data_IF_601934287351
#
_entry.id   IF_601934287351
#
_cell.length_a   1.000
_cell.length_b   1.000
_cell.length_c   1.000
_cell.angle_alpha   90.00
_cell.angle_beta   90.00
_cell.angle_gamma   90.00
#
_symmetry.space_group_name_H-M   'P 1'
#
loop_
_entity.id
_entity.type
_entity.pdbx_description
1 polymer ?
#
# COMPACT_ATOMS: atom_id res chain seq x y z
N UNK A 1 -32.62 -20.04 -17.01
CA UNK A 1 -32.14 -19.56 -16.27
C UNK A 1 -32.13 -19.20 -15.16
N UNK A 2 -32.34 -20.86 -14.37
CA UNK A 2 -32.72 -21.35 -12.68
C UNK A 2 -31.70 -20.83 -11.77
N UNK A 3 -31.93 -19.93 -10.91
CA UNK A 3 -31.33 -19.49 -10.05
C UNK A 3 -31.59 -20.53 -8.78
N UNK A 4 -30.51 -21.65 -8.47
CA UNK A 4 -31.09 -22.01 -7.48
C UNK A 4 -30.32 -21.62 -6.03
N UNK A 5 -31.48 -21.44 -5.16
CA UNK A 5 -31.88 -21.03 -3.66
C UNK A 5 -31.06 -21.98 -2.86
N UNK A 6 -29.66 -21.14 -2.46
CA UNK A 6 -28.62 -21.87 -1.80
C UNK A 6 -29.44 -21.50 -0.22
N UNK A 7 -29.73 -22.75 0.09
CA UNK A 7 -30.52 -23.09 1.86
C UNK A 7 -29.00 -23.15 2.58
N UNK A 8 -28.95 -21.76 3.54
CA UNK A 8 -28.15 -21.49 4.60
C UNK A 8 -28.62 -22.10 5.56
N UNK A 9 -27.79 -23.47 5.96
CA UNK A 9 -28.36 -24.28 7.41
C UNK A 9 -28.44 -23.49 8.91
N UNK A 10 -29.00 -22.85 9.17
CA UNK A 10 -28.62 -23.23 11.14
C UNK A 10 -27.31 -23.02 11.09
N UNK A 11 -26.30 -21.80 11.76
CA UNK A 11 -25.10 -21.79 12.66
C UNK A 11 -26.06 -21.60 14.03
N UNK A 12 -26.45 -22.39 14.71
CA UNK A 12 -26.55 -22.32 15.80
C UNK A 12 -25.85 -22.93 16.61
N UNK A 13 -24.19 -22.07 17.00
CA UNK A 13 -23.76 -22.45 18.39
C UNK A 13 -23.06 -21.16 18.89
N UNK A 14 -23.31 -20.77 20.53
CA UNK A 14 -22.69 -19.85 20.83
C UNK A 14 -21.34 -19.62 20.88
N UNK A 15 -21.24 -18.18 21.22
CA UNK A 15 -20.07 -17.62 21.40
C UNK A 15 -19.20 -18.21 22.73
N UNK A 16 -18.49 -19.10 22.95
CA UNK A 16 -17.79 -19.40 23.82
C UNK A 16 -16.39 -18.10 24.14
N UNK A 17 -16.22 -17.89 24.93
CA UNK A 17 -15.11 -17.02 25.48
C UNK A 17 -13.92 -17.38 25.01
N UNK A 18 -12.68 -16.42 24.90
CA UNK A 18 -11.46 -15.85 24.81
C UNK A 18 -10.88 -16.17 23.82
N UNK A 19 -10.21 -14.99 23.49
CA UNK A 19 -9.42 -14.37 23.09
C UNK A 19 -9.00 -12.92 22.93
N UNK A 20 -8.54 -12.05 24.04
CA UNK A 20 -9.17 -10.81 24.42
C UNK A 20 -7.64 -10.17 24.28
N UNK A 21 -7.19 -9.55 23.11
CA UNK A 21 -5.83 -8.98 22.46
C UNK A 21 -6.55 -7.43 23.12
N UNK A 22 -6.58 -7.56 24.29
CA UNK A 22 -7.26 -6.52 25.26
C UNK A 22 -6.04 -6.19 26.33
N UNK A 23 -4.92 -5.00 26.23
CA UNK A 23 -4.67 -4.82 26.76
C UNK A 23 -5.56 -4.55 28.29
N UNK A 24 -4.66 -4.99 29.62
CA UNK A 24 -5.62 -5.11 30.43
C UNK A 24 -5.50 -3.84 31.45
N UNK A 25 -6.64 -2.83 30.90
CA UNK A 25 -6.78 -2.00 31.89
C UNK A 25 -7.48 -2.28 32.96
N UNK A 26 -6.19 -2.61 33.97
CA UNK A 26 -6.61 -3.14 35.08
C UNK A 26 -8.04 -2.32 35.80
N UNK A 27 -8.97 -2.10 35.93
CA UNK A 27 -10.44 -1.21 36.50
C UNK A 27 -10.02 -1.85 37.98
N UNK A 28 -9.08 -1.17 38.75
CA UNK A 28 -9.12 -2.08 39.51
C UNK A 28 -7.77 -0.63 41.07
N UNK A 29 -7.83 0.50 40.29
CA UNK A 29 -7.14 1.26 41.48
C UNK A 29 -7.81 2.39 41.12
N UNK A 30 -8.18 2.80 42.44
CA UNK A 30 -9.00 4.76 42.46
C UNK A 30 -7.98 5.28 41.88
N UNK A 31 -8.48 5.78 40.65
CA UNK A 31 -7.58 6.67 39.67
C UNK A 31 -7.37 8.04 40.24
N UNK A 32 -6.33 8.55 41.24
CA UNK A 32 -6.37 9.42 42.21
C UNK A 32 -6.18 10.88 40.46
N UNK A 33 -7.59 11.40 41.09
CA UNK A 33 -8.35 12.27 40.56
C UNK A 33 -6.47 13.34 40.10
N UNK A 34 -6.47 14.21 38.91
CA UNK A 34 -5.58 14.86 38.57
C UNK A 34 -5.89 15.86 39.11
N UNK A 35 -5.02 16.46 40.19
CA UNK A 35 -4.62 17.61 41.17
C UNK A 35 -5.72 18.76 40.66
N UNK A 36 -6.60 19.75 40.48
CA UNK A 36 -7.23 20.31 40.07
C UNK A 36 -5.99 21.66 40.55
N UNK A 37 -5.80 22.36 39.46
CA UNK A 37 -4.45 23.19 39.86
C UNK A 37 -5.17 24.78 40.40
N UNK A 38 -5.67 24.83 41.69
CA UNK A 38 -6.50 25.53 42.63
C UNK A 38 -6.10 25.06 43.95
N UNK A 39 -4.22 25.54 44.19
CA UNK A 39 -4.07 25.41 45.59
C UNK A 39 -2.76 25.09 45.67
N UNK A 40 -1.81 26.64 46.36
CA UNK A 40 -0.37 26.87 45.99
C UNK A 40 0.78 25.71 46.45
N UNK A 41 1.59 25.79 45.35
CA UNK A 41 3.31 25.57 45.68
C UNK A 41 3.48 24.65 46.52
N UNK A 42 3.19 23.23 45.47
CA UNK A 42 4.44 21.81 46.22
C UNK A 42 3.68 20.95 44.93
N UNK A 43 3.72 21.06 43.86
CA UNK A 43 3.27 19.77 43.36
C UNK A 43 4.18 19.10 42.25
N UNK A 44 5.38 18.08 42.19
CA UNK A 44 5.93 17.54 41.03
C UNK A 44 5.71 17.64 39.88
N UNK A 45 6.70 18.73 38.90
CA UNK A 45 6.13 18.94 37.69
C UNK A 45 6.17 17.47 36.98
N UNK A 46 4.81 16.88 36.04
CA UNK A 46 5.18 16.18 35.61
C UNK A 46 6.23 16.00 34.35
N UNK A 47 6.98 15.28 34.23
CA UNK A 47 8.23 15.18 33.02
C UNK A 47 7.77 15.31 31.57
N UNK A 48 8.05 17.00 31.24
CA UNK A 48 7.54 17.05 29.93
C UNK A 48 7.51 16.02 28.71
N UNK A 49 8.71 15.12 28.91
CA UNK A 49 8.57 13.64 28.34
C UNK A 49 7.29 12.85 28.34
N UNK A 50 6.76 12.64 29.79
CA UNK A 50 5.45 11.50 29.91
C UNK A 50 4.03 12.75 29.58
N UNK A 51 3.95 13.79 29.62
CA UNK A 51 2.99 14.87 28.92
C UNK A 51 3.00 14.55 27.86
N UNK A 52 4.47 14.65 26.57
CA UNK A 52 4.40 14.15 25.37
C UNK A 52 3.43 12.84 25.27
N UNK A 53 4.17 11.91 26.06
CA UNK A 53 3.51 10.55 25.22
C UNK A 53 1.74 10.11 25.68
N UNK A 54 1.16 11.25 27.14
CA UNK A 54 0.21 11.75 27.65
C UNK A 54 -0.29 12.04 26.33
N UNK A 55 -0.45 12.98 25.60
CA UNK A 55 -0.67 13.96 24.41
C UNK A 55 -0.48 13.11 23.44
N UNK A 56 0.35 12.07 23.25
CA UNK A 56 -0.19 11.30 22.09
C UNK A 56 -0.65 10.03 22.29
N UNK A 57 -0.76 9.55 23.34
CA UNK A 57 -2.04 8.60 23.84
C UNK A 57 -3.40 8.97 23.86
N UNK A 58 -3.67 10.30 24.20
CA UNK A 58 -5.29 10.45 24.10
C UNK A 58 -5.43 10.89 22.52
N UNK A 59 -4.21 11.57 21.59
CA UNK A 59 -4.66 11.05 20.25
C UNK A 59 -4.78 10.00 19.92
N UNK A 60 -4.03 8.90 19.60
CA UNK A 60 -4.63 7.76 19.52
C UNK A 60 -5.87 7.14 19.69
N UNK A 61 -6.54 7.32 20.89
CA UNK A 61 -7.32 7.29 21.02
C UNK A 61 -8.58 7.48 20.85
N UNK A 62 -8.35 9.36 20.82
CA UNK A 62 -9.16 10.12 19.83
C UNK A 62 -9.23 9.49 18.41
N UNK A 63 -8.45 9.27 17.88
CA UNK A 63 -8.14 8.26 16.65
C UNK A 63 -8.95 6.96 16.33
N UNK A 64 -9.25 6.67 17.55
CA UNK A 64 -9.89 5.29 17.35
C UNK A 64 -11.14 5.10 17.75
N UNK A 65 -12.08 6.01 18.57
CA UNK A 65 -12.92 6.02 18.61
C UNK A 65 -13.70 7.41 17.19
N UNK A 66 -13.15 7.60 16.45
CA UNK A 66 -13.55 8.61 15.08
C UNK A 66 -13.84 7.10 13.86
N UNK A 67 -12.41 6.86 14.07
CA UNK A 67 -12.49 5.04 13.10
C UNK A 67 -13.70 4.53 13.47
N UNK A 68 -14.04 4.15 15.06
CA UNK A 68 -15.36 3.41 15.14
C UNK A 68 -16.59 3.98 14.43
N UNK A 69 -17.05 5.09 15.29
CA UNK A 69 -17.77 6.11 14.42
C UNK A 69 -17.85 5.83 13.10
N UNK A 70 -17.04 6.22 12.36
CA UNK A 70 -17.25 5.65 10.79
C UNK A 70 -17.61 4.64 10.20
N UNK A 71 -16.45 3.18 11.38
CA UNK A 71 -16.76 2.09 11.15
C UNK A 71 -18.50 1.53 10.98
N UNK A 72 -18.61 2.20 12.44
CA UNK A 72 -20.34 2.02 12.73
C UNK A 72 -21.81 2.77 11.86
N UNK A 73 -21.40 3.82 10.96
CA UNK A 73 -21.80 4.61 10.05
C UNK A 73 -21.77 4.20 8.87
N UNK A 74 -20.83 3.79 8.29
CA UNK A 74 -20.36 3.00 6.86
C UNK A 74 -20.74 1.60 7.14
N UNK A 75 -20.66 0.72 7.88
CA UNK A 75 -21.26 -0.27 7.27
C UNK A 75 -23.08 -0.54 7.51
N UNK A 76 -23.52 0.72 8.51
CA UNK A 76 -24.94 0.76 8.87
C UNK A 76 -25.56 0.99 6.95
N UNK A 77 -24.76 2.22 6.68
CA UNK A 77 -24.60 2.54 4.84
C UNK A 77 -25.01 1.46 4.90
N UNK A 78 -23.65 0.42 4.18
CA UNK A 78 -23.64 -0.30 3.52
C UNK A 78 -24.84 -1.38 3.62
N UNK A 79 -25.10 -2.07 4.86
CA UNK A 79 -26.38 -2.77 4.91
C UNK A 79 -27.42 -2.18 4.14
N UNK A 80 -27.78 -0.98 4.78
CA UNK A 80 -29.25 -0.41 4.05
C UNK A 80 -28.87 -0.24 2.32
N UNK A 81 -28.02 0.12 1.87
CA UNK A 81 -27.52 0.04 0.55
C UNK A 81 -27.74 -1.65 -0.20
N UNK A 82 -27.26 -2.63 0.75
CA UNK A 82 -26.90 -3.64 0.08
C UNK A 82 -28.57 -4.38 0.08
N UNK A 83 -29.22 -4.11 0.83
CA UNK A 83 -30.37 -4.11 1.29
C UNK A 83 -31.55 -3.77 0.57
N UNK A 84 -31.73 -2.49 0.20
CA UNK A 84 -32.39 -1.84 -1.05
C UNK A 84 -32.09 -2.86 -2.38
N UNK A 85 -30.73 -2.94 -3.05
CA UNK A 85 -30.57 -3.39 -3.82
C UNK A 85 -31.00 -4.84 -4.17
N UNK A 86 -30.81 -5.86 -3.08
CA UNK A 86 -31.83 -6.96 -3.16
C UNK A 86 -32.88 -6.59 -2.78
N UNK A 87 -33.81 -5.86 -2.37
CA UNK A 87 -35.03 -5.72 -3.26
C UNK A 87 -35.46 -5.20 -4.21
N UNK A 88 -34.93 -4.42 -4.85
CA UNK A 88 -34.77 -3.80 -5.81
C UNK A 88 -34.55 -5.30 -7.10
N UNK A 89 -33.42 -6.08 -7.12
CA UNK A 89 -33.52 -6.93 -7.78
C UNK A 89 -34.18 -7.91 -8.03
N UNK A 90 -34.61 -8.39 -6.74
CA UNK A 90 -36.02 -9.65 -6.29
C UNK A 90 -37.18 -8.73 -6.56
N UNK A 91 -37.20 -7.65 -6.84
CA UNK A 91 -38.91 -7.17 -6.19
C UNK A 91 -39.59 -7.25 -5.50
N UNK A 92 -38.84 -7.29 -4.09
CA UNK A 92 -39.41 -8.06 -2.56
C UNK A 92 -39.28 -6.64 -2.15
N UNK A 93 -40.01 -7.51 -0.09
CA UNK A 93 -39.86 -6.07 0.81
C UNK A 93 -39.03 -6.70 1.92
N UNK A 94 -38.49 -8.38 1.58
CA UNK A 94 -37.84 -9.02 2.56
C UNK A 94 -36.31 -8.12 3.55
N UNK A 95 -35.65 -7.94 2.40
CA UNK A 95 -34.85 -7.32 2.70
C UNK A 95 -34.55 -5.80 3.38
N UNK A 96 -35.80 -5.34 3.41
CA UNK A 96 -36.20 -3.97 3.87
C UNK A 96 -36.57 -4.17 5.70
N UNK A 97 -37.57 -5.61 5.36
CA UNK A 97 -38.03 -5.77 6.95
C UNK A 97 -37.03 -6.62 7.35
N UNK A 98 -35.45 -7.36 7.01
CA UNK A 98 -34.96 -7.75 7.78
C UNK A 98 -33.78 -6.83 8.20
N UNK A 99 -33.66 -5.54 7.73
CA UNK A 99 -32.98 -4.65 7.96
C UNK A 99 -33.50 -3.93 9.38
N UNK A 100 -34.77 -4.09 9.05
CA UNK A 100 -35.63 -3.36 10.41
C UNK A 100 -35.40 -4.39 11.57
N UNK A 101 -35.41 -5.40 11.53
CA UNK A 101 -35.42 -6.23 12.40
C UNK A 101 -34.07 -7.15 12.71
N UNK A 102 -32.66 -6.50 12.19
CA UNK A 102 -31.46 -7.13 12.62
C UNK A 102 -30.61 -6.18 12.69
N UNK A 103 -30.66 -4.83 11.86
CA UNK A 103 -29.54 -3.83 11.19
C UNK A 103 -30.02 -2.28 12.72
N UNK A 104 -31.68 -2.05 12.39
CA UNK A 104 -31.66 -1.25 13.10
C UNK A 104 -32.05 -1.41 14.61
N UNK A 105 -31.72 -2.75 15.19
CA UNK A 105 -31.90 -2.95 16.58
C UNK A 105 -30.78 -3.43 17.18
N UNK A 106 -29.45 -3.11 16.01
CA UNK A 106 -28.18 -3.87 16.12
C UNK A 106 -27.58 -2.59 17.69
N UNK A 107 -27.25 -3.82 18.40
CA UNK A 107 -26.03 -3.16 19.63
C UNK A 107 -25.07 -2.11 18.75
N UNK A 108 -24.17 -2.69 17.37
CA UNK A 108 -23.06 -1.54 16.99
C UNK A 108 -24.30 -0.33 16.58
N UNK A 109 -25.37 -0.26 15.94
CA UNK A 109 -25.64 0.65 15.56
C UNK A 109 -26.58 1.81 16.85
N UNK A 110 -27.24 1.12 17.75
CA UNK A 110 -28.06 1.42 18.71
C UNK A 110 -27.04 2.52 19.67
N UNK A 111 -26.17 1.99 20.17
CA UNK A 111 -25.01 2.41 21.18
C UNK A 111 -24.32 3.74 20.54
N UNK A 112 -24.96 4.90 21.11
CA UNK A 112 -24.22 6.23 20.67
C UNK A 112 -23.54 7.16 21.58
N UNK A 113 -22.93 6.09 22.80
CA UNK A 113 -22.09 6.45 23.48
C UNK A 113 -20.98 6.94 22.72
N UNK A 114 -20.53 6.24 22.07
CA UNK A 114 -19.56 7.35 21.08
C UNK A 114 -19.06 8.42 21.06
N UNK A 115 -20.13 9.10 20.66
CA UNK A 115 -20.56 10.84 20.21
C UNK A 115 -20.26 11.10 21.62
N UNK A 116 -20.58 11.03 23.14
CA UNK A 116 -20.48 11.35 24.47
C UNK A 116 -18.65 10.85 24.80
N UNK A 117 -18.02 9.45 24.51
CA UNK A 117 -16.45 9.21 24.69
C UNK A 117 -15.76 10.51 23.65
N UNK A 118 -16.28 10.69 22.40
CA UNK A 118 -15.52 11.55 21.51
C UNK A 118 -15.44 13.23 22.36
N UNK A 119 -16.58 13.48 22.75
CA UNK A 119 -16.68 14.60 23.45
C UNK A 119 -16.17 15.18 24.73
N UNK A 120 -16.16 13.96 25.55
CA UNK A 120 -15.28 13.41 26.63
C UNK A 120 -14.01 13.87 26.63
N UNK A 121 -13.38 12.73 25.08
CA UNK A 121 -11.94 12.91 25.10
C UNK A 121 -11.35 14.61 24.36
N UNK A 122 -12.53 15.50 23.93
CA UNK A 122 -12.11 17.20 23.29
C UNK A 122 -12.12 17.65 24.57
N UNK A 123 -12.82 16.90 25.75
CA UNK A 123 -13.11 18.27 26.92
C UNK A 123 -11.85 17.81 27.74
N UNK A 124 -10.94 16.77 28.07
CA UNK A 124 -10.12 16.64 29.01
C UNK A 124 -8.63 17.48 27.87
N UNK A 125 -8.86 17.03 26.64
CA UNK A 125 -7.27 17.12 25.98
C UNK A 125 -7.38 19.16 26.36
N UNK A 126 -8.52 19.84 26.08
CA UNK A 126 -8.30 21.01 25.87
C UNK A 126 -8.31 21.67 27.31
N UNK A 127 -8.88 21.19 28.70
CA UNK A 127 -8.55 21.51 29.80
C UNK A 127 -7.58 20.86 30.48
N UNK A 128 -7.12 19.87 30.60
CA UNK A 128 -6.26 19.42 31.19
C UNK A 128 -4.97 19.02 30.53
N UNK A 129 -4.99 19.45 29.27
CA UNK A 129 -3.35 18.93 28.04
C UNK A 129 -2.92 20.12 27.52
N UNK A 130 -3.95 21.15 27.29
CA UNK A 130 -3.64 21.98 26.30
C UNK A 130 -3.96 23.65 26.77
N UNK A 131 -4.03 23.42 28.19
CA UNK A 131 -4.39 24.83 29.03
C UNK A 131 -5.68 25.58 29.16
N UNK A 132 -6.82 25.27 28.24
CA UNK A 132 -7.81 25.57 27.83
C UNK A 132 -7.96 25.73 26.89
N UNK A 133 -7.07 25.77 25.68
CA UNK A 133 -6.66 26.17 24.78
C UNK A 133 -7.29 25.08 23.43
N UNK A 134 -8.63 25.12 23.11
CA UNK A 134 -9.19 24.47 22.18
C UNK A 134 -9.08 24.44 20.80
N UNK A 135 -8.14 25.01 20.33
CA UNK A 135 -7.91 25.35 18.81
C UNK A 135 -7.11 24.01 18.96
N UNK A 136 -5.48 24.62 19.79
CA UNK A 136 -4.67 23.65 20.08
C UNK A 136 -5.03 22.12 20.46
N UNK A 137 -5.58 22.34 21.00
CA UNK A 137 -6.40 20.96 21.37
C UNK A 137 -7.04 19.90 19.74
N UNK A 138 -7.80 20.80 19.66
CA UNK A 138 -8.67 20.44 18.07
C UNK A 138 -7.54 19.81 16.48
N UNK A 139 -6.60 20.62 16.77
CA UNK A 139 -5.51 20.61 16.30
C UNK A 139 -4.70 19.57 16.08
N UNK A 140 -4.13 19.28 17.10
CA UNK A 140 -3.80 17.84 17.73
C UNK A 140 -4.86 16.20 17.75
N UNK A 141 -5.96 16.64 17.85
CA UNK A 141 -7.12 15.48 17.99
C UNK A 141 -7.58 15.02 16.82
N UNK A 142 -7.63 16.45 15.88
CA UNK A 142 -8.52 16.24 14.96
C UNK A 142 -7.42 15.42 13.05
N UNK A 143 -7.98 14.13 13.08
CA UNK A 143 -6.66 14.09 11.99
C UNK A 143 -7.37 15.07 10.69
N UNK A 144 -6.63 16.23 10.09
CA UNK A 144 -6.42 17.03 9.24
C UNK A 144 -7.54 16.52 8.23
N UNK A 145 -8.92 16.84 8.08
CA UNK A 145 -9.33 16.14 6.63
C UNK A 145 -8.98 15.31 5.71
N UNK A 146 -9.26 14.03 5.04
CA UNK A 146 -8.50 13.55 3.86
C UNK A 146 -7.96 14.67 2.88
N UNK A 147 -8.91 15.81 2.37
CA UNK A 147 -8.64 17.30 2.02
C UNK A 147 -7.58 17.83 2.68
N UNK A 148 -5.86 17.38 2.91
CA UNK A 148 -5.06 18.30 3.69
C UNK A 148 -4.92 19.48 2.49
N UNK A 149 -4.25 20.57 2.76
CA UNK A 149 -4.18 21.58 2.41
C UNK A 149 -2.87 21.52 1.45
N UNK A 150 -3.36 21.41 -0.13
CA UNK A 150 -2.22 21.01 -1.10
C UNK A 150 -1.06 22.45 -0.99
N UNK A 151 0.34 21.96 -0.16
CA UNK A 151 1.18 23.51 -1.12
C UNK A 151 1.45 23.60 -1.88
N UNK A 152 1.21 24.79 -2.57
CA UNK A 152 1.09 25.00 -3.98
C UNK A 152 2.12 24.94 -4.72
N UNK A 153 3.59 24.80 -3.34
CA UNK A 153 5.16 24.18 -3.85
C UNK A 153 5.44 23.20 -4.76
N UNK A 154 4.37 22.24 -3.99
CA UNK A 154 4.32 20.75 -4.60
C UNK A 154 3.28 20.31 -5.30
N UNK A 155 2.59 21.02 -5.99
CA UNK A 155 1.68 20.71 -6.98
C UNK A 155 3.21 21.21 -7.72
N UNK A 156 3.48 22.94 -8.36
CA UNK A 156 4.79 23.43 -8.71
C UNK A 156 5.54 22.52 -9.44
N UNK A 157 6.42 21.69 -8.14
CA UNK A 157 7.19 20.45 -8.51
C UNK A 157 6.77 19.29 -8.76
N UNK A 158 5.50 19.28 -8.67
CA UNK A 158 5.39 18.17 -9.91
C UNK A 158 4.90 18.41 -10.85
N UNK A 159 4.57 19.57 -11.38
CA UNK A 159 4.23 20.40 -13.00
C UNK A 159 5.90 20.89 -13.27
N UNK A 160 6.64 21.05 -12.46
CA UNK A 160 7.83 21.29 -13.66
C UNK A 160 9.14 20.32 -13.64
N UNK A 161 8.91 18.79 -12.48
CA UNK A 161 9.51 17.43 -12.66
C UNK A 161 8.97 17.03 -13.74
N UNK A 162 7.52 16.70 -13.86
CA UNK A 162 7.03 15.93 -15.42
C UNK A 162 7.28 16.57 -16.37
N UNK A 163 7.17 18.12 -16.58
CA UNK A 163 7.71 18.63 -17.77
C UNK A 163 8.89 18.26 -18.22
N UNK A 164 10.11 18.64 -16.97
CA UNK A 164 11.04 18.43 -17.56
C UNK A 164 12.02 16.44 -17.90
N UNK A 165 10.89 15.75 -17.28
CA UNK A 165 10.83 14.44 -17.81
C UNK A 165 10.67 14.21 -18.91
N UNK A 166 9.62 14.40 -19.11
CA UNK A 166 8.84 14.93 -20.55
C UNK A 166 9.76 15.14 -21.63
N UNK A 167 10.37 16.16 -21.88
CA UNK A 167 10.96 16.91 -22.49
C UNK A 167 12.39 16.25 -22.56
N UNK A 168 13.02 15.57 -21.27
CA UNK A 168 13.99 14.73 -21.34
C UNK A 168 14.01 13.54 -22.35
N UNK A 169 13.02 12.89 -21.81
CA UNK A 169 12.81 11.53 -22.76
C UNK A 169 12.69 11.68 -24.16
N UNK A 170 11.89 13.00 -24.21
CA UNK A 170 11.66 12.87 -26.15
C UNK A 170 13.59 13.35 -26.35
N UNK A 171 14.50 14.21 -25.94
CA UNK A 171 15.81 14.16 -26.12
C UNK A 171 16.30 13.01 -26.12
N UNK A 172 16.01 12.03 -25.06
CA UNK A 172 16.81 10.61 -25.29
C UNK A 172 16.23 9.78 -26.48
N UNK A 173 14.96 9.83 -26.72
CA UNK A 173 14.43 9.18 -27.82
C UNK A 173 15.00 9.50 -29.28
N UNK A 174 15.25 10.92 -29.23
CA UNK A 174 15.65 11.61 -30.53
C UNK A 174 16.86 11.13 -30.68
N UNK A 175 17.85 11.05 -29.17
CA UNK A 175 19.38 11.09 -29.32
C UNK A 175 19.41 9.22 -29.81
N UNK A 176 18.53 8.52 -29.46
CA UNK A 176 18.45 7.29 -29.54
C UNK A 176 18.40 6.82 -31.26
N UNK A 177 17.64 7.07 -31.89
CA UNK A 177 17.55 7.39 -33.14
C UNK A 177 18.46 7.85 -33.91
N UNK A 178 19.11 9.17 -33.47
CA UNK A 178 20.18 9.49 -34.55
C UNK A 178 21.17 8.76 -34.44
N UNK A 179 21.67 8.53 -33.12
CA UNK A 179 22.60 7.34 -32.84
C UNK A 179 22.47 6.05 -33.54
N UNK A 180 21.45 5.08 -33.70
CA UNK A 180 20.83 4.15 -34.40
C UNK A 180 21.32 4.48 -35.82
N UNK A 181 21.18 5.81 -36.45
CA UNK A 181 21.15 6.02 -37.90
C UNK A 181 22.49 5.97 -38.05
N UNK A 182 23.55 6.75 -37.26
CA UNK A 182 25.36 6.36 -37.64
C UNK A 182 26.08 5.37 -37.03
N UNK A 183 25.29 4.43 -36.85
CA UNK A 183 25.73 3.33 -36.19
C UNK A 183 26.38 2.19 -37.44
N UNK A 184 27.59 2.04 -38.07
CA UNK A 184 28.09 1.42 -39.16
C UNK A 184 28.90 -0.08 -38.73
N UNK A 185 28.72 0.23 -37.19
CA UNK A 185 29.90 -0.75 -36.29
C UNK A 185 29.08 -1.34 -35.19
N UNK A 186 28.18 -2.80 -35.23
CA UNK A 186 27.64 -3.36 -34.90
C UNK A 186 27.78 -3.90 -33.10
N UNK A 187 28.77 -3.14 -32.78
CA UNK A 187 29.27 -3.28 -31.32
C UNK A 187 27.85 -3.31 -29.86
N UNK A 188 27.41 -2.36 -30.12
CA UNK A 188 26.69 -2.51 -29.32
C UNK A 188 24.75 -2.01 -29.23
N UNK A 189 24.49 -3.06 -28.77
CA UNK A 189 23.47 -4.18 -28.98
C UNK A 189 21.95 -3.15 -28.08
N UNK A 190 21.35 -2.56 -28.95
CA UNK A 190 20.21 -2.00 -27.98
C UNK A 190 19.58 -2.02 -27.10
N UNK A 191 19.16 -3.81 -27.40
CA UNK A 191 18.44 -4.83 -26.42
C UNK A 191 18.80 -4.80 -24.65
N UNK A 192 20.46 -4.51 -24.99
CA UNK A 192 21.35 -4.42 -23.49
C UNK A 192 20.63 -3.20 -22.53
N UNK A 193 20.86 -1.85 -23.30
CA UNK A 193 20.29 -0.76 -22.95
C UNK A 193 19.18 -0.88 -22.51
N UNK A 194 18.29 -1.29 -23.39
CA UNK A 194 16.62 -1.45 -23.22
C UNK A 194 15.93 -2.54 -21.37
N UNK A 195 17.17 -3.64 -21.70
CA UNK A 195 17.09 -4.08 -20.29
C UNK A 195 17.46 -3.55 -18.94
N UNK A 196 18.54 -2.74 -19.07
CA UNK A 196 19.10 -1.94 -17.87
C UNK A 196 18.05 -1.03 -17.76
N UNK A 197 17.43 -0.44 -18.83
CA UNK A 197 16.80 0.64 -18.40
C UNK A 197 15.19 0.69 -18.07
N UNK A 198 14.64 -0.48 -18.81
CA UNK A 198 13.25 -0.90 -18.67
C UNK A 198 12.56 -0.78 -17.52
N UNK A 199 13.12 -1.92 -16.73
CA UNK A 199 13.00 -2.44 -15.15
C UNK A 199 12.52 -0.65 -14.14
N UNK A 200 13.76 -0.38 -14.21
CA UNK A 200 13.62 1.06 -13.45
C UNK A 200 12.32 1.82 -13.97
N UNK A 201 11.96 2.14 -15.10
CA UNK A 201 11.36 2.68 -16.56
C UNK A 201 9.89 2.40 -15.64
N UNK A 202 9.95 0.75 -15.55
CA UNK A 202 8.45 0.26 -15.21
C UNK A 202 7.67 0.74 -14.08
N UNK A 203 9.14 0.63 -13.01
CA UNK A 203 9.06 0.81 -11.47
C UNK A 203 8.33 2.67 -11.63
N UNK A 204 8.95 3.39 -12.05
CA UNK A 204 8.48 4.74 -11.68
C UNK A 204 6.84 5.01 -12.66
N UNK A 205 7.11 4.25 -13.61
CA UNK A 205 5.27 4.57 -14.06
C UNK A 205 4.74 4.28 -13.18
N UNK A 206 4.93 2.75 -12.17
CA UNK A 206 3.78 2.22 -11.14
C UNK A 206 3.48 3.14 -10.47
N UNK A 207 4.71 3.74 -9.73
CA UNK A 207 4.50 4.88 -8.99
C UNK A 207 4.08 6.04 -9.00
N UNK A 208 3.81 6.90 -10.25
CA UNK A 208 3.15 7.42 -10.93
C UNK A 208 1.54 6.85 -10.92
N UNK A 209 1.15 6.34 -11.93
CA UNK A 209 -0.06 5.22 -11.82
C UNK A 209 -0.55 5.58 -10.52
N UNK A 210 0.21 4.96 -9.49
CA UNK A 210 -0.30 5.10 -7.84
C UNK A 210 -1.00 6.41 -7.57
N UNK A 211 -0.14 7.25 -7.89
CA UNK A 211 -0.31 8.46 -7.23
C UNK A 211 -1.71 8.89 -8.24
N UNK A 212 -1.81 8.65 -9.53
CA UNK A 212 -3.17 8.41 -10.36
C UNK A 212 -4.83 8.08 -9.55
N UNK A 213 -4.37 6.75 -9.32
CA UNK A 213 -5.18 6.35 -8.26
C UNK A 213 -5.34 6.16 -7.08
N UNK A 214 -4.82 7.08 -6.55
CA UNK A 214 -4.82 7.69 -5.05
C UNK A 214 -5.88 8.61 -5.14
N UNK A 215 -5.29 9.87 -6.50
CA UNK A 215 -6.48 10.71 -6.48
C UNK A 215 -7.67 10.49 -7.05
N UNK A 216 -7.81 9.41 -8.08
CA UNK A 216 -8.76 8.76 -8.32
C UNK A 216 -9.60 8.49 -7.27
N UNK A 217 -9.30 7.92 -6.47
CA UNK A 217 -9.89 7.64 -5.12
C UNK A 217 -10.64 8.42 -4.62
N UNK A 218 -9.81 9.51 -3.89
CA UNK A 218 -10.20 10.37 -3.44
C UNK A 218 -11.24 11.51 -4.16
N UNK A 219 -11.06 11.63 -5.14
CA UNK A 219 -12.04 12.72 -6.30
C UNK A 219 -13.28 12.06 -6.69
N UNK A 220 -13.46 10.44 -6.19
CA UNK A 220 -14.54 9.68 -6.00
C UNK A 220 -15.34 9.49 -4.71
N UNK A 221 -14.64 9.89 -3.09
CA UNK A 221 -15.15 9.93 -2.35
C UNK A 221 -14.92 8.55 -1.68
N UNK A 222 -13.69 7.64 -1.98
CA UNK A 222 -13.45 6.32 -1.98
C UNK A 222 -12.53 6.50 -0.48
N UNK A 223 -12.88 5.88 0.30
CA UNK A 223 -11.65 6.26 1.88
C UNK A 223 -10.72 5.30 1.66
N UNK A 224 -9.81 5.36 0.74
CA UNK A 224 -8.70 4.37 0.73
C UNK A 224 -7.51 4.29 1.54
N UNK A 225 -7.68 5.38 2.72
CA UNK A 225 -6.95 5.15 3.71
C UNK A 225 -7.73 3.79 4.65
N UNK A 226 -8.41 3.81 4.82
CA UNK A 226 -9.39 2.74 5.73
C UNK A 226 -9.63 1.34 4.93
N UNK A 227 -9.13 1.21 3.81
CA UNK A 227 -9.34 -0.07 2.94
C UNK A 227 -8.00 -0.30 2.86
N UNK A 228 -7.16 0.44 2.76
CA UNK A 228 -5.90 -0.16 3.10
C UNK A 228 -5.10 -0.37 4.17
N UNK A 229 -5.65 0.39 5.38
CA UNK A 229 -5.31 -0.25 6.78
C UNK A 229 -3.97 0.49 7.33
N UNK A 230 -4.16 2.18 6.09
CA UNK A 230 -2.99 3.24 6.09
C UNK A 230 -3.14 3.73 7.49
N UNK A 231 -2.23 4.36 7.90
CA UNK A 231 -2.54 4.80 8.81
C UNK A 231 -3.31 6.52 8.59
N UNK A 232 -3.66 7.17 8.96
CA UNK A 232 -4.76 8.18 8.78
C UNK A 232 -3.63 9.71 9.10
N UNK A 233 -2.67 9.83 9.57
CA UNK A 233 -1.89 10.85 10.38
C UNK A 233 -0.83 10.84 9.18
N UNK A 234 -0.11 9.75 8.79
CA UNK A 234 1.09 9.60 8.49
C UNK A 234 0.96 8.84 7.24
N UNK A 235 0.42 8.79 5.70
CA UNK A 235 0.70 8.36 4.38
C UNK A 235 1.19 9.43 3.14
N UNK A 236 1.51 8.95 2.55
CA UNK A 236 1.89 9.56 1.78
C UNK A 236 0.37 9.74 0.72
N UNK A 237 0.48 11.16 0.61
CA UNK A 237 -0.41 11.74 -0.25
C UNK A 237 -0.25 11.78 -2.09
N UNK A 238 -1.02 11.80 -2.66
CA UNK A 238 -1.09 11.42 -4.44
C UNK A 238 -0.39 12.61 -5.20
N UNK A 239 0.36 13.47 -4.54
CA UNK A 239 1.31 14.51 -5.19
C UNK A 239 2.07 13.70 -4.43
N UNK A 240 2.36 14.03 -3.45
CA UNK A 240 3.95 13.07 -3.08
C UNK A 240 4.55 11.95 -3.83
N UNK A 241 3.23 10.79 -4.19
CA UNK A 241 3.83 9.74 -4.80
C UNK A 241 4.00 10.50 -6.44
N UNK A 242 3.39 11.38 -7.15
CA UNK A 242 3.46 11.96 -8.21
C UNK A 242 4.91 12.73 -8.50
N UNK A 243 5.40 13.08 -7.24
CA UNK A 243 6.08 14.00 -7.14
C UNK A 243 7.69 12.99 -6.68
N UNK A 244 7.84 12.19 -5.98
CA UNK A 244 8.48 10.97 -6.06
C UNK A 244 9.15 10.36 -7.49
N UNK A 245 7.55 9.91 -8.27
CA UNK A 245 7.96 9.51 -9.74
C UNK A 245 8.91 10.22 -10.25
N UNK A 246 8.94 11.46 -10.58
CA UNK A 246 8.62 12.70 -11.22
C UNK A 246 10.14 13.56 -11.14
N UNK A 247 10.64 13.28 -10.21
CA UNK A 247 11.48 13.52 -9.83
C UNK A 247 12.92 11.90 -10.42
N UNK A 248 12.07 10.82 -9.64
CA UNK A 248 13.14 9.75 -10.46
C UNK A 248 12.89 9.51 -11.73
N UNK A 249 12.07 10.00 -12.64
CA UNK A 249 12.02 10.03 -13.89
C UNK A 249 13.09 10.94 -14.72
N UNK A 250 13.30 12.22 -13.92
CA UNK A 250 14.32 12.97 -14.45
C UNK A 250 15.67 12.44 -14.37
N UNK A 251 15.78 11.56 -12.97
CA UNK A 251 17.21 10.89 -12.54
C UNK A 251 17.25 9.94 -14.13
N UNK A 252 15.97 9.45 -13.95
CA UNK A 252 15.75 8.30 -15.07
C UNK A 252 16.51 8.85 -16.66
N UNK A 253 16.19 9.77 -16.98
CA UNK A 253 16.70 10.30 -17.74
C UNK A 253 18.03 10.90 -18.00
N UNK A 254 18.19 11.69 -17.17
CA UNK A 254 19.97 12.40 -17.28
C UNK A 254 21.18 11.26 -16.89
N UNK A 255 20.64 9.78 -16.15
CA UNK A 255 21.69 8.80 -15.66
C UNK A 255 22.47 8.51 -17.20
N UNK A 256 22.10 8.31 -18.70
CA UNK A 256 23.15 7.67 -19.68
C UNK A 256 23.90 9.03 -19.91
N UNK A 257 23.78 9.81 -19.49
CA UNK A 257 24.82 11.16 -19.77
C UNK A 257 25.19 11.38 -18.83
N UNK A 258 25.06 11.12 -17.22
CA UNK A 258 26.13 11.01 -16.28
C UNK A 258 26.75 9.80 -15.71
N UNK A 259 26.93 8.66 -16.58
CA UNK A 259 27.50 7.46 -16.27
C UNK A 259 27.18 7.21 -14.26
N UNK A 260 26.47 7.78 -13.83
CA UNK A 260 26.30 7.61 -12.50
C UNK A 260 24.58 7.22 -12.12
N UNK A 261 24.11 5.50 -12.69
CA UNK A 261 23.47 4.58 -11.81
C UNK A 261 23.41 4.29 -11.03
N UNK A 262 24.33 3.67 -10.64
CA UNK A 262 24.12 2.02 -9.80
C UNK A 262 24.70 3.24 -8.22
N UNK A 263 25.33 4.02 -8.48
CA UNK A 263 25.52 4.97 -6.59
C UNK A 263 24.46 5.76 -6.30
N UNK A 264 23.42 6.48 -7.09
CA UNK A 264 22.63 7.27 -6.18
C UNK A 264 21.21 6.95 -6.47
N UNK A 265 20.70 5.59 -6.73
CA UNK A 265 19.57 4.73 -6.23
C UNK A 265 19.50 4.49 -5.25
N UNK A 266 20.85 4.08 -4.83
CA UNK A 266 21.21 2.98 -3.82
C UNK A 266 21.11 4.00 -2.36
N UNK A 267 21.87 5.15 -2.76
CA UNK A 267 22.10 6.06 -1.58
C UNK A 267 20.85 6.97 -1.21
N UNK A 268 19.91 7.35 -2.04
CA UNK A 268 18.51 7.63 -2.07
C UNK A 268 17.15 7.02 -1.42
N UNK A 269 17.42 5.67 -2.20
CA UNK A 269 16.38 5.02 -1.25
C UNK A 269 16.69 4.82 0.24
N UNK A 270 18.33 4.66 0.46
CA UNK A 270 18.66 4.96 1.73
C UNK A 270 18.23 5.51 2.43
N UNK A 271 18.29 6.75 1.96
CA UNK A 271 17.39 8.19 2.52
C UNK A 271 15.94 8.54 2.30
N UNK A 272 15.29 7.67 1.62
CA UNK A 272 13.85 7.41 1.90
C UNK A 272 13.38 6.64 3.21
N UNK A 273 13.14 7.49 4.40
CA UNK A 273 13.44 6.67 5.68
C UNK A 273 12.63 5.24 5.23
N UNK A 274 13.59 4.54 5.72
CA UNK A 274 13.49 2.85 5.77
C UNK A 274 12.20 2.74 7.14
N UNK A 275 12.47 2.97 7.71
CA UNK A 275 11.68 3.93 8.97
C UNK A 275 10.40 4.48 9.42
N UNK A 276 9.89 5.00 8.21
CA UNK A 276 8.69 5.63 7.71
C UNK A 276 7.54 4.67 7.71
N UNK A 277 7.78 3.57 6.37
CA UNK A 277 6.71 2.94 5.82
C UNK A 277 7.22 1.45 6.18
N UNK A 278 6.88 1.36 7.37
CA UNK A 278 6.99 -0.57 8.10
C UNK A 278 5.69 -1.47 7.48
N UNK A 279 4.42 -0.65 7.19
CA UNK A 279 3.83 -0.67 6.39
C UNK A 279 3.54 -1.69 4.80
N UNK A 280 4.56 -0.68 4.05
CA UNK A 280 4.64 -1.62 3.07
C UNK A 280 5.87 -2.90 2.95
N UNK A 281 6.57 -2.53 3.68
CA UNK A 281 7.46 -3.83 3.91
C UNK A 281 7.30 -4.75 4.66
N UNK A 282 6.14 -4.33 5.93
CA UNK A 282 4.87 -5.61 6.31
C UNK A 282 4.20 -6.30 5.76
N UNK A 283 3.80 -5.64 4.38
CA UNK A 283 2.84 -6.53 3.29
C UNK A 283 3.52 -7.01 2.32
N UNK A 284 4.74 -6.74 2.13
CA UNK A 284 5.53 -7.35 1.16
C UNK A 284 6.69 -8.56 1.50
N UNK A 285 6.32 -8.40 3.31
CA UNK A 285 7.07 -9.83 4.10
C UNK A 285 5.85 -10.68 4.03
N UNK A 286 4.53 -10.28 4.31
CA UNK A 286 3.61 -11.18 4.14
C UNK A 286 3.04 -11.63 3.07
N UNK A 287 3.31 -11.09 1.87
CA UNK A 287 3.33 -11.87 0.96
C UNK A 287 4.36 -12.66 0.01
N UNK A 288 5.67 -11.90 0.41
CA UNK A 288 6.58 -13.10 0.37
C UNK A 288 6.79 -14.69 1.29
N UNK A 289 5.87 -14.85 2.53
CA UNK A 289 5.65 -15.67 3.05
C UNK A 289 4.50 -16.19 2.88
N UNK A 290 3.41 -16.29 2.15
CA UNK A 290 2.48 -16.84 1.61
C UNK A 290 3.02 -18.35 1.67
N UNK A 291 1.99 -18.99 2.08
CA UNK A 291 0.21 -19.26 2.96
C UNK A 291 0.51 -18.68 4.05
N UNK A 292 1.31 -18.44 4.76
CA UNK A 292 1.66 -18.61 6.33
C UNK A 292 0.60 -17.93 7.13
N UNK A 293 0.27 -16.75 6.55
CA UNK A 293 -0.51 -15.37 7.12
C UNK A 293 -1.48 -15.44 6.85
N UNK A 294 -2.78 -15.04 7.50
CA UNK A 294 -3.53 -14.55 6.87
C UNK A 294 -3.91 -13.54 5.70
N UNK A 295 -4.77 -13.50 5.03
CA UNK A 295 -4.38 -12.48 3.64
C UNK A 295 -5.48 -11.46 3.49
N UNK A 296 -4.95 -10.12 4.02
CA UNK A 296 -5.93 -8.84 4.31
C UNK A 296 -6.14 -8.39 2.56
N UNK A 297 -6.61 -7.21 2.17
CA UNK A 297 -7.00 -6.59 1.27
C UNK A 297 -5.65 -6.12 0.83
N UNK A 298 -4.93 -5.74 1.09
CA UNK A 298 -3.55 -5.02 1.00
C UNK A 298 -2.78 -6.01 0.40
N UNK A 299 -2.51 -7.16 1.12
CA UNK A 299 -2.19 -7.92 0.74
C UNK A 299 -2.05 -8.85 -0.46
N UNK A 300 -3.20 -8.81 -1.02
CA UNK A 300 -4.05 -9.37 -1.86
C UNK A 300 -3.73 -8.45 -3.24
N UNK A 301 -4.06 -7.19 -2.94
CA UNK A 301 -3.61 -6.34 -4.01
C UNK A 301 -2.54 -5.75 -4.26
N UNK A 302 -1.15 -5.69 -3.27
CA UNK A 302 -0.19 -5.28 -3.69
C UNK A 302 0.49 -6.60 -4.16
N UNK A 303 0.28 -8.09 -4.09
CA UNK A 303 0.50 -8.82 -4.97
C UNK A 303 -0.20 -9.45 -6.59
N UNK A 304 -1.28 -8.21 -6.63
CA UNK A 304 -1.53 -8.28 -7.97
C UNK A 304 -0.96 -7.58 -8.56
N UNK A 305 -0.50 -6.41 -7.97
CA UNK A 305 0.15 -5.44 -8.87
C UNK A 305 1.46 -5.90 -9.17
N UNK A 306 2.17 -6.56 -8.42
CA UNK A 306 3.33 -7.40 -8.11
C UNK A 306 3.45 -8.33 -9.88
N UNK A 307 2.65 -8.62 -10.48
CA UNK A 307 2.51 -9.64 -11.53
C UNK A 307 2.96 -8.83 -12.74
N UNK A 308 2.01 -7.42 -12.64
CA UNK A 308 2.32 -6.12 -13.94
C UNK A 308 4.08 -6.00 -13.91
N UNK A 309 4.66 -6.25 -12.30
CA UNK A 309 5.94 -5.93 -12.31
C UNK A 309 6.84 -7.08 -12.46
N UNK A 310 6.37 -8.38 -12.74
CA UNK A 310 7.02 -9.28 -13.20
C UNK A 310 8.32 -9.15 -14.34
N UNK A 311 8.47 -8.40 -15.31
CA UNK A 311 9.40 -7.47 -16.10
C UNK A 311 10.39 -6.98 -15.41
N UNK A 312 10.31 -6.17 -14.75
CA UNK A 312 10.36 -5.51 -13.62
C UNK A 312 11.78 -5.69 -12.24
N UNK A 313 11.31 -6.75 -11.74
CA UNK A 313 11.96 -7.91 -11.02
C UNK A 313 12.74 -8.79 -12.27
N UNK A 314 12.60 -9.33 -13.25
CA UNK A 314 13.52 -10.03 -13.98
C UNK A 314 14.99 -8.85 -14.42
N UNK A 315 14.34 -7.99 -14.57
CA UNK A 315 15.24 -6.61 -15.15
C UNK A 315 16.60 -6.06 -14.28
N UNK A 316 15.60 -5.90 -13.08
CA UNK A 316 16.86 -6.05 -11.68
C UNK A 316 17.81 -6.98 -11.45
N UNK A 317 17.19 -8.07 -11.71
CA UNK A 317 18.21 -9.18 -12.13
C UNK A 317 19.40 -9.04 -12.70
N UNK A 318 18.71 -8.86 -13.79
CA UNK A 318 19.75 -8.68 -15.16
C UNK A 318 20.47 -7.20 -15.00
N UNK A 319 19.80 -6.13 -14.06
CA UNK A 319 21.10 -4.92 -13.74
C UNK A 319 21.99 -5.14 -12.55
N UNK A 320 21.57 -6.48 -11.89
CA UNK A 320 22.54 -6.81 -10.89
C UNK A 320 23.58 -7.31 -11.67
N UNK A 321 23.08 -8.16 -12.21
CA UNK A 321 24.38 -9.47 -12.77
C UNK A 321 25.40 -8.36 -13.96
N UNK A 322 24.83 -7.72 -14.84
CA UNK A 322 25.39 -6.61 -15.37
C UNK A 322 26.94 -5.70 -14.56
N UNK A 323 26.28 -5.17 -13.54
CA UNK A 323 27.16 -4.50 -12.87
C UNK A 323 27.97 -5.08 -11.66
N UNK A 324 27.51 -6.38 -11.24
CA UNK A 324 28.24 -6.99 -10.69
C UNK A 324 29.39 -7.99 -11.09
N UNK A 325 29.00 -8.81 -12.59
CA UNK A 325 29.67 -9.74 -12.83
C UNK A 325 30.78 -9.18 -13.81
N UNK A 326 32.64 -9.58 -13.44
CA UNK A 326 33.36 -8.88 -13.99
C UNK A 326 33.59 -9.55 -15.76
N UNK A 327 32.66 -10.46 -15.98
CA UNK A 327 32.51 -10.68 -17.48
C UNK A 327 31.00 -10.48 -18.07
N UNK A 328 30.61 -9.42 -17.70
CA UNK A 328 29.67 -8.86 -18.41
C UNK A 328 30.02 -7.36 -19.07
N UNK A 329 31.04 -7.09 -18.71
CA UNK A 329 31.52 -5.57 -19.51
C UNK A 329 33.16 -5.85 -19.37
N UNK A 330 33.31 -5.12 -20.65
CA UNK A 330 35.16 -5.24 -21.61
C UNK A 330 36.05 -4.52 -20.39
N UNK A 331 37.07 -5.01 -20.15
CA UNK A 331 37.83 -4.04 -19.07
C UNK A 331 37.13 -3.63 -17.41
N UNK A 332 36.27 -4.65 -17.49
CA UNK A 332 35.40 -3.58 -16.53
C UNK A 332 35.07 -2.65 -16.46
N UNK A 333 34.80 -1.98 -17.79
CA UNK A 333 34.30 -0.25 -18.26
C UNK A 333 33.04 -1.11 -18.68
N UNK A 334 31.94 -0.65 -17.41
CA UNK A 334 30.60 -0.40 -17.90
C UNK A 334 29.69 0.00 -19.09
N UNK A 335 30.12 0.97 -19.80
CA UNK A 335 30.20 1.46 -21.14
C UNK A 335 30.40 0.70 -22.04
N UNK A 336 30.87 -0.65 -22.34
CA UNK A 336 30.79 -1.57 -23.01
C UNK A 336 30.59 -2.93 -22.47
N UNK A 337 29.33 -3.62 -23.22
CA UNK A 337 28.95 -4.74 -22.87
C UNK A 337 29.86 -6.05 -23.36
N UNK A 338 29.76 -6.66 -22.96
CA UNK A 338 30.80 -8.45 -23.51
C UNK A 338 29.92 -8.67 -24.56
N UNK A 339 28.56 -9.52 -24.35
CA UNK A 339 27.79 -10.06 -25.10
C UNK A 339 26.04 -9.69 -23.94
N UNK A 340 25.02 -9.70 -24.90
CA UNK A 340 23.91 -9.45 -24.30
C UNK A 340 23.23 -10.68 -24.14
N UNK A 341 23.66 -12.34 -24.20
CA UNK A 341 22.93 -13.14 -23.68
C UNK A 341 23.86 -13.88 -22.50
N UNK A 342 25.18 -13.25 -21.79
CA UNK A 342 25.69 -13.37 -20.92
C UNK A 342 24.96 -13.38 -19.46
N UNK A 343 24.03 -12.20 -19.27
CA UNK A 343 22.85 -11.99 -17.40
C UNK A 343 21.52 -12.85 -18.47
N UNK A 344 21.80 -13.58 -19.64
CA UNK A 344 20.12 -14.24 -19.42
C UNK A 344 20.73 -15.42 -19.75
N UNK A 345 21.48 -16.40 -20.28
CA UNK A 345 21.25 -17.53 -20.38
C UNK A 345 22.63 -18.06 -18.93
N UNK A 346 23.54 -17.43 -18.66
CA UNK A 346 24.27 -18.35 -17.56
C UNK A 346 23.33 -18.35 -16.32
N UNK A 347 22.35 -17.43 -16.46
CA UNK A 347 21.77 -17.41 -14.94
C UNK A 347 20.14 -17.52 -15.31
N UNK A 348 19.66 -18.71 -16.85
CA UNK A 348 18.31 -18.64 -16.97
C UNK A 348 16.88 -19.22 -15.85
N UNK A 349 17.84 -20.29 -15.08
CA UNK A 349 17.05 -20.73 -14.57
C UNK A 349 16.73 -19.67 -12.61
N UNK A 350 17.74 -18.60 -12.53
CA UNK A 350 17.15 -17.82 -11.81
C UNK A 350 16.17 -16.79 -12.00
N UNK A 351 15.97 -16.81 -13.77
CA UNK A 351 15.37 -15.80 -14.31
C UNK A 351 13.65 -15.92 -14.18
N UNK A 352 13.94 -17.70 -14.84
CA UNK A 352 12.50 -18.50 -14.33
C UNK A 352 11.93 -18.56 -13.36
N UNK A 353 12.33 -18.81 -12.11
CA UNK A 353 11.88 -18.24 -10.52
C UNK A 353 11.53 -17.40 -10.44
N UNK A 354 12.54 -16.05 -10.82
CA UNK A 354 12.12 -14.63 -10.75
C UNK A 354 10.89 -14.48 -11.42
N UNK A 355 10.67 -14.99 -12.81
CA UNK A 355 9.14 -14.42 -13.67
C UNK A 355 8.08 -15.20 -12.98
N UNK A 356 7.97 -16.24 -12.24
CA UNK A 356 7.39 -16.92 -11.50
C UNK A 356 6.50 -16.57 -10.40
N UNK A 357 7.68 -15.94 -9.29
CA UNK A 357 7.34 -15.46 -8.18
C UNK A 357 6.21 -14.66 -7.91
N UNK A 358 5.59 -13.34 -8.86
CA UNK A 358 4.38 -12.31 -8.63
C UNK A 358 3.21 -13.50 -8.60
N UNK A 359 2.99 -14.52 -9.49
CA UNK A 359 2.34 -15.57 -9.92
C UNK A 359 2.27 -16.68 -8.59
N UNK A 360 3.37 -16.99 -8.11
CA UNK A 360 3.64 -18.17 -7.20
C UNK A 360 2.78 -16.91 -5.98
N UNK A 361 3.49 -15.80 -5.46
CA UNK A 361 2.63 -15.15 -4.43
C UNK A 361 1.13 -15.21 -4.34
N UNK A 362 0.77 -15.00 -5.60
CA UNK A 362 -0.78 -14.64 -5.60
C UNK A 362 -1.82 -16.52 -5.65
N UNK A 363 -0.86 -17.14 -6.29
CA UNK A 363 -1.43 -19.06 -5.74
C UNK A 363 -1.14 -19.22 -4.72
N UNK A 364 -0.20 -19.14 -3.90
CA UNK A 364 0.16 -19.27 -2.55
C UNK A 364 -1.07 -18.40 -2.04
N UNK A 365 -1.79 -17.39 -1.92
CA UNK A 365 -2.44 -16.39 -1.12
C UNK A 365 -4.03 -16.97 -1.45
N UNK A 366 -4.13 -17.37 -2.53
CA UNK A 366 -5.41 -18.07 -3.14
C UNK A 366 -5.78 -19.47 -2.94
N UNK A 367 -4.62 -20.40 -2.39
CA UNK A 367 -5.24 -21.51 -1.95
C UNK A 367 -5.02 -21.32 -0.38
N UNK A 368 -4.78 -20.08 0.23
CA UNK A 368 -4.47 -20.02 1.69
C UNK A 368 -6.18 -19.31 2.18
N UNK A 369 -6.62 -18.38 0.92
CA UNK A 369 -8.17 -17.96 1.24
C UNK A 369 -8.91 -19.33 1.15
N UNK A 370 -8.99 -20.28 0.14
CA UNK A 370 -9.63 -20.82 0.17
C UNK A 370 -9.62 -22.24 1.06
N UNK A 371 -8.56 -22.02 1.96
CA UNK A 371 -8.41 -23.03 3.55
C UNK A 371 -8.92 -22.41 4.21
N UNK A 372 -9.09 -21.23 4.61
CA UNK A 372 -9.63 -20.49 5.45
C UNK A 372 -11.05 -20.28 5.10
N UNK A 373 -12.08 -19.88 4.14
CA UNK A 373 -12.80 -19.68 3.84
C UNK A 373 -13.73 -21.00 2.97
N UNK A 374 -13.50 -21.78 2.86
CA UNK A 374 -13.75 -23.12 2.07
C UNK A 374 -14.62 -23.16 1.22
N UNK A 375 -14.40 -21.71 0.76
CA UNK A 375 -15.07 -21.27 -0.90
C UNK A 375 -14.41 -21.52 -1.93
N UNK A 376 -15.03 -22.43 -2.67
CA UNK A 376 -14.36 -23.07 -4.21
C UNK A 376 -14.03 -21.54 -5.11
N UNK A 377 -14.94 -21.24 -5.06
CA UNK A 377 -15.27 -19.69 -5.92
C UNK A 377 -15.25 -18.56 -4.71
N UNK A 378 -14.62 -17.80 -5.21
CA UNK A 378 -13.72 -17.40 -6.26
C UNK A 378 -12.24 -17.92 -5.88
N UNK A 379 -11.85 -18.66 -5.34
CA UNK A 379 -10.60 -18.84 -4.89
C UNK A 379 -9.61 -20.09 -5.30
N UNK A 380 -10.53 -20.97 -5.90
CA UNK A 380 -9.32 -22.34 -6.47
C UNK A 380 -9.27 -21.76 -7.97
N UNK A 381 -10.37 -20.78 -8.64
CA UNK A 381 -10.61 -20.47 -9.68
C UNK A 381 -9.08 -19.53 -9.52
N UNK A 382 -9.31 -18.46 -9.08
CA UNK A 382 -7.88 -17.43 -9.62
C UNK A 382 -6.53 -18.34 -9.08
N UNK A 383 -6.73 -19.12 -8.17
CA UNK A 383 -5.28 -20.45 -7.90
C UNK A 383 -5.09 -20.82 -9.31
N UNK A 384 -5.63 -21.34 -10.08
CA UNK A 384 -5.94 -22.22 -11.33
C UNK A 384 -5.19 -20.76 -12.22
N UNK A 385 -5.79 -19.88 -12.42
CA UNK A 385 -5.51 -18.70 -13.35
C UNK A 385 -4.22 -18.41 -13.21
N UNK A 386 -3.81 -18.24 -11.84
CA UNK A 386 -2.08 -18.05 -12.06
C UNK A 386 -1.23 -19.20 -11.90
N UNK A 387 -1.38 -20.40 -11.58
CA UNK A 387 -1.09 -21.52 -11.46
C UNK A 387 -0.43 -21.32 -13.62
N UNK A 388 -1.34 -21.07 -14.42
CA UNK A 388 -1.05 -20.89 -15.80
C UNK A 388 0.39 -20.38 -15.76
N UNK A 389 1.00 -19.47 -15.39
CA UNK A 389 2.21 -18.77 -15.26
C UNK A 389 3.10 -19.92 -15.18
N UNK A 390 3.21 -20.73 -14.45
CA UNK A 390 4.30 -21.78 -14.42
C UNK A 390 4.28 -22.28 -15.66
N UNK A 391 3.28 -22.76 -15.98
CA UNK A 391 2.98 -23.63 -17.20
C UNK A 391 3.81 -22.84 -18.60
N UNK A 392 3.50 -21.39 -18.62
CA UNK A 392 4.25 -20.53 -19.71
C UNK A 392 5.49 -20.44 -19.59
N UNK A 393 6.26 -20.27 -18.02
CA UNK A 393 7.49 -19.96 -17.40
C UNK A 393 8.15 -21.17 -18.35
N UNK A 394 8.07 -22.28 -17.63
CA UNK A 394 8.47 -23.53 -17.82
C UNK A 394 8.57 -24.40 -19.37
N UNK A 395 7.67 -24.14 -20.39
CA UNK A 395 7.60 -24.55 -21.67
C UNK A 395 8.36 -23.31 -22.78
N UNK A 396 8.29 -21.67 -22.13
CA UNK A 396 9.33 -20.55 -22.27
C UNK A 396 10.84 -21.21 -21.94
N UNK A 397 11.13 -21.74 -20.91
CA UNK A 397 12.82 -21.92 -20.53
C UNK A 397 12.60 -23.04 -21.16
N UNK A 398 12.15 -24.35 -21.60
CA UNK A 398 12.23 -26.37 -22.17
C UNK A 398 12.59 -25.41 -23.18
N UNK A 399 12.04 -24.72 -24.71
CA UNK A 399 12.27 -24.14 -25.72
C UNK A 399 13.20 -23.09 -26.08
N UNK A 400 14.25 -22.85 -25.17
CA UNK A 400 15.55 -22.40 -25.05
C UNK A 400 16.68 -23.20 -25.37
N UNK A 401 16.32 -24.59 -24.50
CA UNK A 401 16.94 -25.89 -24.87
C UNK A 401 16.87 -26.93 -25.30
N UNK A 402 15.88 -27.18 -25.47
CA UNK A 402 15.52 -27.70 -27.01
C UNK A 402 15.72 -26.95 -28.24
#
# INVERSE_FOLDING_TARGET
MQLSVVNYPQLKRPFTKNQSFFFPLEVGKKSRLLPSRDGGLNGNKVPARKLQDLKLAFSEYYLSLVLLQNYQNLNYTGFRKILKKHDKMLSTHAGANWRIENVDVANFYINKDIDKLIQDTESKVTNDLEDGDRQKAMKRLRVPPLGDHHSPWTTFKVGLFSGAFIVLLITVIISGISKDYQSEQGRNDWRIVFRLYRGPLLVILFIFLMGVNVYGWRSSGVNHVLIFELDPRNHLSEQHLMEVAAIFGVIWTLSPSLSLWVPFCLIRLKRLDIRRDFGLLRVLGRIATAPFFYVGFADFWIADQLNSLAPAITDLHYLICFYSSPNATIDGKWQVATDKFRCVDSTYWIRSILSCLPAWFRFAQCLRRYRDTKEAFPHLVNAGKYSTTFFVVTFSTLKLYI
#
